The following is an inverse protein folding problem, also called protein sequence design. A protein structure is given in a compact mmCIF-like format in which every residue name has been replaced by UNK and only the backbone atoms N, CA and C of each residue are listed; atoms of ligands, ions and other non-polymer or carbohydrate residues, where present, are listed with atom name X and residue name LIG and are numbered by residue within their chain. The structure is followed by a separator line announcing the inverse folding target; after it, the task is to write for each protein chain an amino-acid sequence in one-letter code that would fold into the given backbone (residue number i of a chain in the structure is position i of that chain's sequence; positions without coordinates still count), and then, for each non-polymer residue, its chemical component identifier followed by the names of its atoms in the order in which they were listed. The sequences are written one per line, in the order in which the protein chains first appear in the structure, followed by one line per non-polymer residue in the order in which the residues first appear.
data_IF_299595505392
#
_entry.id   IF_299595505392
#
_cell.length_a   1.000
_cell.length_b   1.000
_cell.length_c   1.000
_cell.angle_alpha   90.00
_cell.angle_beta   90.00
_cell.angle_gamma   90.00
#
_symmetry.space_group_name_H-M   'P 1'
#
loop_
_entity.id
_entity.type
_entity.pdbx_description
1 polymer ?
#
# COMPACT_ATOMS: atom_id res chain seq x y z
N UNK A 1 8.28 8.01 17.47
CA UNK A 1 8.41 7.58 16.24
C UNK A 1 6.55 6.80 16.03
N UNK A 2 6.32 7.28 14.22
CA UNK A 2 5.69 6.84 14.12
C UNK A 2 5.77 5.45 13.03
N UNK A 3 4.27 4.39 13.24
CA UNK A 3 4.53 3.45 12.32
C UNK A 3 3.25 3.73 11.74
N UNK A 4 2.80 3.23 10.50
CA UNK A 4 1.65 2.97 9.70
C UNK A 4 1.22 2.55 8.66
N UNK A 5 0.44 2.17 7.71
CA UNK A 5 0.26 1.43 6.82
C UNK A 5 -0.59 2.06 5.50
N UNK A 6 -0.01 2.28 4.28
CA UNK A 6 -0.79 3.19 3.63
C UNK A 6 -0.46 2.41 2.50
N UNK A 7 -0.95 3.07 1.40
CA UNK A 7 -1.74 2.86 0.13
C UNK A 7 -1.90 3.61 -0.71
N UNK A 8 -2.13 3.38 -2.50
CA UNK A 8 -2.29 4.03 -3.23
C UNK A 8 -4.02 3.69 -3.70
N UNK A 9 -4.53 2.57 -3.51
CA UNK A 9 -5.34 1.78 -3.42
C UNK A 9 -6.00 1.77 -2.13
N UNK A 10 -6.81 2.45 -1.79
CA UNK A 10 -7.27 2.40 -0.20
C UNK A 10 -8.54 1.27 -0.43
N UNK A 11 -9.00 0.55 0.51
CA UNK A 11 -10.43 0.25 0.95
C UNK A 11 -11.26 0.47 1.82
N UNK A 12 -10.42 1.51 2.91
CA UNK A 12 -11.06 2.16 4.00
C UNK A 12 -10.33 3.99 3.77
N UNK A 13 -11.10 4.65 3.41
CA UNK A 13 -10.55 5.97 2.92
C UNK A 13 -9.87 6.57 3.95
N UNK A 14 -10.49 6.04 5.47
CA UNK A 14 -10.07 7.14 6.32
C UNK A 14 -9.41 6.52 7.02
N UNK A 15 -8.43 5.73 6.65
CA UNK A 15 -7.18 4.99 7.78
C UNK A 15 -5.99 5.74 7.38
N UNK A 16 -5.92 6.73 6.89
CA UNK A 16 -5.05 8.17 6.11
C UNK A 16 -4.34 7.60 4.68
N UNK A 17 -4.44 8.45 3.86
CA UNK A 17 -3.89 8.88 2.74
C UNK A 17 -2.29 8.78 2.90
N UNK A 18 -1.47 8.33 2.28
CA UNK A 18 0.08 8.08 2.00
C UNK A 18 0.42 10.02 1.84
N UNK A 19 1.17 10.38 2.37
CA UNK A 19 2.24 11.55 2.32
C UNK A 19 2.49 11.83 1.27
N UNK A 20 3.36 12.78 0.92
CA UNK A 20 3.66 12.84 -0.64
C UNK A 20 5.35 12.41 -0.78
N UNK A 21 5.87 12.00 0.37
CA UNK A 21 6.89 11.13 0.46
C UNK A 21 6.60 9.67 0.23
N UNK A 22 5.52 8.96 0.90
CA UNK A 22 4.66 7.76 0.98
C UNK A 22 4.61 7.25 -0.57
N UNK A 23 3.77 8.39 -0.96
CA UNK A 23 3.10 8.22 -2.16
C UNK A 23 4.22 8.30 -3.47
N UNK A 24 5.65 8.78 -3.25
CA UNK A 24 6.60 8.99 -4.62
C UNK A 24 6.91 7.30 -4.01
N UNK A 25 7.23 6.97 -3.19
CA UNK A 25 8.05 5.72 -2.68
C UNK A 25 7.01 4.60 -3.01
N UNK A 26 5.86 4.59 -2.99
CA UNK A 26 5.01 3.46 -3.57
C UNK A 26 4.74 3.33 -5.08
N UNK A 27 4.60 4.85 -5.74
CA UNK A 27 4.93 4.58 -7.11
C UNK A 27 6.07 3.96 -7.47
N UNK A 28 7.34 4.10 -6.85
CA UNK A 28 8.46 3.37 -7.14
C UNK A 28 8.16 1.82 -6.77
N UNK A 29 7.79 1.79 -6.45
CA UNK A 29 7.56 0.33 -5.72
C UNK A 29 6.91 -0.60 -6.57
N UNK A 30 5.36 0.57 -6.97
CA UNK A 30 5.20 -0.05 -8.38
C UNK A 30 5.59 -0.07 -9.07
N UNK A 31 6.36 0.43 -9.95
CA UNK A 31 7.57 0.62 -10.83
C UNK A 31 8.71 -0.57 -11.32
N UNK A 32 8.69 -1.03 -10.17
CA UNK A 32 9.59 -1.80 -9.92
C UNK A 32 9.42 -3.49 -9.78
N UNK A 33 8.21 -3.12 -9.23
CA UNK A 33 7.31 -4.68 -8.98
C UNK A 33 6.89 -4.93 -10.85
N UNK A 34 6.41 -3.57 -11.72
CA UNK A 34 5.96 -4.25 -13.20
C UNK A 34 6.69 -4.31 -13.55
N UNK A 35 8.30 -3.92 -13.25
CA UNK A 35 9.60 -4.57 -13.78
C UNK A 35 10.17 -5.91 -14.08
N UNK A 36 9.49 -6.41 -13.39
CA UNK A 36 9.82 -8.00 -12.36
C UNK A 36 10.33 -8.25 -10.92
N UNK A 37 10.97 -7.09 -10.27
CA UNK A 37 11.32 -6.99 -8.89
C UNK A 37 10.35 -7.67 -7.87
N UNK A 38 10.71 -8.36 -7.16
CA UNK A 38 10.23 -9.14 -6.22
C UNK A 38 9.63 -8.59 -5.18
N UNK A 39 8.13 -7.80 -5.14
CA UNK A 39 7.52 -6.88 -4.07
C UNK A 39 7.83 -7.18 -2.50
N UNK A 40 8.02 -8.53 -2.15
CA UNK A 40 8.68 -8.65 -0.93
C UNK A 40 10.26 -8.48 -0.47
N UNK A 41 10.95 -8.11 -2.08
CA UNK A 41 12.28 -7.30 -1.53
C UNK A 41 12.45 -5.67 -1.23
N UNK A 42 10.84 -4.82 -1.53
CA UNK A 42 11.00 -3.89 -1.73
C UNK A 42 10.73 -3.32 -0.68
N UNK A 43 12.23 -2.37 -0.10
CA UNK A 43 12.23 -1.06 1.13
C UNK A 43 12.86 0.02 0.20
N UNK A 44 12.73 1.02 1.06
CA UNK A 44 13.55 2.65 1.05
C UNK A 44 13.77 2.64 2.14
N UNK A 45 15.08 3.61 2.42
CA UNK A 45 15.10 4.58 3.99
C UNK A 45 15.45 5.51 3.51
N UNK A 46 15.47 7.06 3.84
CA UNK A 46 16.16 7.97 3.65
C UNK A 46 15.83 9.01 5.02
N UNK A 47 17.22 9.80 5.19
CA UNK A 47 17.05 10.97 6.04
C UNK A 47 16.46 12.44 5.50
N UNK A 48 15.10 12.25 5.91
CA UNK A 48 14.75 13.69 5.27
C UNK A 48 14.69 14.88 6.59
N UNK A 49 14.78 16.47 5.57
CA UNK A 49 15.16 17.17 6.62
C UNK A 49 13.49 18.08 6.24
N UNK A 50 12.91 18.41 7.46
CA UNK A 50 11.26 19.07 7.21
C UNK A 50 11.25 20.09 8.10
N UNK A 51 10.39 21.11 8.36
CA UNK A 51 10.74 22.28 9.40
C UNK A 51 10.19 21.44 10.77
N UNK A 52 10.15 20.75 11.49
CA UNK A 52 10.33 20.51 12.58
C UNK A 52 11.67 19.60 12.95
N UNK A 53 12.42 19.27 11.97
CA UNK A 53 13.92 18.57 12.26
C UNK A 53 13.91 17.55 11.42
N UNK A 54 14.79 16.87 11.67
CA UNK A 54 15.61 15.31 10.83
C UNK A 54 15.14 14.82 10.75
N UNK A 55 14.27 13.64 10.09
CA UNK A 55 13.47 12.52 10.12
C UNK A 55 14.07 11.27 9.34
N UNK A 56 14.54 9.84 10.18
CA UNK A 56 15.04 8.60 9.48
C UNK A 56 13.28 8.38 9.40
N UNK A 57 13.13 8.09 8.02
CA UNK A 57 11.77 7.11 7.18
C UNK A 57 12.67 5.86 6.20
N UNK A 58 11.31 5.49 7.05
CA UNK A 58 11.30 3.85 5.99
C UNK A 58 10.13 2.88 5.55
N UNK A 59 10.14 2.49 4.42
CA UNK A 59 8.70 2.09 3.82
C UNK A 59 9.90 0.68 3.33
N UNK A 60 8.83 -0.60 3.96
CA UNK A 60 8.80 -1.89 3.05
C UNK A 60 7.22 -1.94 2.71
N UNK A 61 7.19 -2.60 1.42
CA UNK A 61 6.36 -2.92 0.38
C UNK A 61 5.47 -3.99 0.90
N UNK A 62 4.06 -4.06 1.01
CA UNK A 62 3.60 -5.25 1.49
C UNK A 62 3.16 -5.75 0.01
N UNK A 63 3.74 -7.20 -0.09
CA UNK A 63 3.53 -7.89 -1.51
C UNK A 63 1.26 -8.51 -1.52
N UNK A 64 1.16 -8.67 -2.51
CA UNK A 64 -0.12 -9.18 -2.68
C UNK A 64 0.69 -10.58 -3.32
N UNK A 65 -0.19 -11.50 -1.90
CA UNK A 65 0.32 -13.16 -2.38
C UNK A 65 -1.23 -14.08 -2.61
N UNK A 66 -1.09 -15.15 -2.99
CA UNK A 66 -2.68 -15.32 -3.46
C UNK A 66 -3.52 -15.56 -2.49
N UNK A 67 -3.88 -15.75 -0.84
CA UNK A 67 -4.83 -15.46 -0.23
C UNK A 67 -5.21 -13.94 -0.20
N UNK A 68 -4.54 -12.91 -0.51
CA UNK A 68 -4.76 -11.78 -0.82
C UNK A 68 -6.00 -11.53 -1.76
N UNK A 69 -6.03 -12.63 -2.92
CA UNK A 69 -6.86 -11.91 -4.07
C UNK A 69 -8.18 -12.38 -4.04
N UNK A 70 -8.38 -13.11 -3.21
CA UNK A 70 -9.92 -13.29 -2.24
C UNK A 70 -10.98 -12.28 -2.35
N UNK A 71 -10.31 -11.23 -1.88
CA UNK A 71 -10.86 -10.03 -1.26
C UNK A 71 -10.26 -8.67 -2.23
N UNK A 72 -9.03 -8.77 -3.05
CA UNK A 72 -8.41 -7.74 -3.51
C UNK A 72 -8.01 -8.24 -4.91
N UNK A 73 -8.27 -9.38 -5.71
CA UNK A 73 -8.14 -9.69 -7.06
C UNK A 73 -9.26 -9.30 -8.24
N UNK A 74 -9.47 -9.51 -9.19
CA UNK A 74 -9.98 -9.10 -10.36
C UNK A 74 -11.14 -9.19 -9.56
N UNK A 75 -12.08 -7.79 -9.91
CA UNK A 75 -13.76 -7.91 -9.42
C UNK A 75 -14.54 -9.27 -10.16
N UNK A 76 -14.27 -9.60 -11.32
CA UNK A 76 -14.55 -10.56 -11.85
C UNK A 76 -14.45 -12.20 -11.20
N UNK A 77 -13.38 -12.06 -10.48
CA UNK A 77 -13.00 -13.28 -9.36
C UNK A 77 -13.56 -13.27 -7.99
N UNK A 78 -13.80 -12.15 -7.73
CA UNK A 78 -14.44 -12.14 -6.42
C UNK A 78 -15.92 -12.76 -6.28
N UNK A 79 -16.73 -12.96 -5.75
CA UNK A 79 -18.05 -14.10 -4.83
C UNK A 79 -18.67 -13.13 -4.86
N UNK A 80 -20.29 -13.05 -5.31
CA UNK A 80 -21.22 -11.94 -4.91
C UNK A 80 -21.22 -11.61 -3.60
N UNK A 81 -21.04 -12.47 -2.47
CA UNK A 81 -20.68 -12.31 -1.22
C UNK A 81 -20.11 -11.27 -0.43
N UNK A 82 -18.71 -11.73 -1.24
CA UNK A 82 -17.49 -10.77 -0.78
C UNK A 82 -17.46 -9.22 -2.01
N UNK A 83 -18.16 -9.16 -3.23
CA UNK A 83 -18.73 -7.88 -3.13
C UNK A 83 -19.69 -7.17 -2.98
N UNK A 84 -20.91 -7.62 -2.23
CA UNK A 84 -22.17 -7.27 -1.56
C UNK A 84 -21.48 -6.45 0.15
N UNK A 85 -20.86 -7.34 0.57
CA UNK A 85 -19.83 -6.95 1.84
C UNK A 85 -18.98 -5.68 1.96
N UNK A 86 -18.28 -5.94 0.79
CA UNK A 86 -17.10 -4.63 0.31
C UNK A 86 -18.14 -3.58 0.02
N UNK A 87 -19.24 -3.64 -0.68
CA UNK A 87 -19.93 -2.41 -1.13
C UNK A 87 -20.87 -2.12 -0.21
N UNK A 88 -21.19 -2.37 0.89
CA UNK A 88 -22.09 -2.19 2.16
C UNK A 88 -21.11 -1.58 3.14
N UNK A 89 -19.94 -2.26 3.28
CA UNK A 89 -18.54 -1.25 4.66
C UNK A 89 -17.97 -0.15 3.71
N UNK A 90 -17.69 -0.58 2.54
CA UNK A 90 -16.74 0.27 1.67
C UNK A 90 -17.60 0.74 0.45
N UNK A 91 -18.41 1.82 0.31
CA UNK A 91 -19.00 2.32 -0.69
C UNK A 91 -17.66 2.59 -1.74
N UNK A 92 -17.03 3.34 -0.85
CA UNK A 92 -15.87 4.23 -1.95
C UNK A 92 -14.49 3.08 -1.77
N UNK A 93 -14.30 1.92 -1.83
CA UNK A 93 -13.40 1.15 -2.21
C UNK A 93 -13.22 1.30 -3.42
N UNK A 94 -11.45 1.37 -3.34
CA UNK A 94 -10.01 1.10 -4.71
C UNK A 94 -9.34 -0.26 -4.46
N UNK A 95 -9.42 -1.07 -3.59
CA UNK A 95 -8.40 -1.83 -2.96
C UNK A 95 -8.68 -3.61 -3.66
N UNK A 96 -9.89 -3.51 -5.04
CA UNK A 96 -9.58 -4.77 -6.13
C UNK A 96 -8.80 -4.30 -7.22
N UNK A 97 -8.65 -5.35 -7.87
CA UNK A 97 -8.35 -5.34 -9.56
C UNK A 97 -6.79 -5.62 -8.97
N UNK A 98 -6.16 -6.46 -8.00
CA UNK A 98 -4.57 -7.22 -7.81
C UNK A 98 -4.83 -7.68 -8.58
N UNK A 99 -3.32 -8.33 -8.54
CA UNK A 99 -2.52 -9.98 -9.12
C UNK A 99 -1.59 -10.18 -8.38
N UNK A 100 -0.89 -11.41 -8.25
CA UNK A 100 -0.07 -12.10 -7.09
C UNK A 100 1.23 -11.08 -7.98
N UNK A 101 1.74 -10.77 -6.88
CA UNK A 101 3.48 -10.05 -7.06
C UNK A 101 2.85 -8.68 -6.84
N UNK A 102 1.98 -7.90 -7.39
CA UNK A 102 1.81 -6.18 -6.98
C UNK A 102 1.86 -5.83 -5.97
N UNK A 103 2.40 -4.52 -5.77
CA UNK A 103 2.50 -3.77 -4.22
C UNK A 103 0.73 -3.76 -3.89
N UNK A 104 0.88 -4.27 -2.72
CA UNK A 104 -1.26 -3.75 -2.13
C UNK A 104 -0.85 -2.54 -0.84
N UNK A 105 0.13 -1.80 -0.94
CA UNK A 105 0.38 -0.71 0.00
C UNK A 105 1.86 -1.18 0.42
N UNK A 106 1.94 -0.44 1.45
CA UNK A 106 3.69 -0.22 3.04
C UNK A 106 3.29 -0.37 3.90
N UNK A 107 4.55 -0.51 4.52
CA UNK A 107 4.34 0.03 5.78
C UNK A 107 5.57 0.76 6.00
N UNK A 108 5.21 1.92 6.57
CA UNK A 108 6.18 2.62 6.46
C UNK A 108 6.25 3.92 8.17
N UNK A 109 7.75 3.75 8.64
CA UNK A 109 8.26 4.12 9.70
C UNK A 109 8.79 5.68 9.31
N UNK A 110 8.47 6.85 10.58
CA UNK A 110 9.16 7.74 10.51
C UNK A 110 9.44 8.00 12.20
N UNK A 111 10.84 8.40 12.29
CA UNK A 111 11.53 8.72 13.60
C UNK A 111 12.40 9.76 13.41
N UNK A 112 11.86 10.47 14.58
CA UNK A 112 13.35 12.00 14.73
C UNK A 112 14.26 11.05 15.00
N UNK A 113 15.40 11.86 14.08
CA UNK A 113 17.09 11.66 13.80
C UNK A 113 17.51 12.03 15.70
#
# INVERSE_FOLDING_TARGET
MRVSRVTLKARNPSLGWPDPWEQKVLTEFDRRAAKGEKADNLEFSEVVSEPQGKFLRYMKAIPVVPMCLTCHGPAESLTDAIKAQIASEYPFDKATGYSAGQVRGGVTVKRPL
#
